data_IF_854108131327
#
_entry.id   IF_854108131327
#
_cell.length_a   1.000
_cell.length_b   1.000
_cell.length_c   1.000
_cell.angle_alpha   90.00
_cell.angle_beta   90.00
_cell.angle_gamma   90.00
#
_symmetry.space_group_name_H-M   'P 1'
#
loop_
_entity.id
_entity.type
_entity.pdbx_description
1 polymer ?
#
# COMPACT_ATOMS: atom_id res chain seq x y z
N UNK A 1 -23.31 2.37 -5.75
CA UNK A 1 -22.26 2.76 -6.58
C UNK A 1 -20.56 2.15 -5.44
N UNK A 2 -19.66 1.44 -5.42
CA UNK A 2 -18.79 0.71 -4.85
C UNK A 2 -18.10 1.66 -4.50
N UNK A 3 -16.98 2.45 -3.41
CA UNK A 3 -16.36 3.44 -3.15
C UNK A 3 -14.86 2.15 -2.97
N UNK A 4 -13.57 3.47 -2.99
CA UNK A 4 -12.66 3.09 -3.04
C UNK A 4 -12.22 1.61 -1.47
N UNK A 5 -12.89 2.47 -0.35
CA UNK A 5 -12.94 1.60 0.71
C UNK A 5 -13.69 0.01 0.54
N UNK A 6 -14.92 -0.16 0.07
CA UNK A 6 -15.55 -1.13 -0.04
C UNK A 6 -14.76 -2.17 -1.44
N UNK A 7 -14.06 -1.60 -1.99
CA UNK A 7 -13.09 -2.17 -3.17
C UNK A 7 -12.18 -3.35 -2.01
N UNK A 8 -11.23 -2.84 -1.32
CA UNK A 8 -10.61 -2.66 -0.70
C UNK A 8 -10.90 -4.08 0.66
N UNK A 9 -12.38 -3.79 0.71
CA UNK A 9 -13.01 -4.90 1.90
C UNK A 9 -13.52 -6.12 1.13
N UNK A 10 -13.89 -6.05 -0.32
CA UNK A 10 -14.41 -7.15 -1.37
C UNK A 10 -13.07 -7.90 -1.21
N UNK A 11 -11.82 -7.20 -1.61
CA UNK A 11 -10.52 -8.29 -1.69
C UNK A 11 -10.36 -8.57 -0.44
N UNK A 12 -10.07 -7.57 0.69
CA UNK A 12 -9.70 -8.51 1.74
C UNK A 12 -10.72 -10.05 2.31
N UNK A 13 -12.43 -9.74 2.26
CA UNK A 13 -12.66 -11.16 2.32
C UNK A 13 -12.40 -12.21 1.14
N UNK A 14 -12.44 -11.69 -0.13
CA UNK A 14 -11.38 -12.91 -1.02
C UNK A 14 -10.40 -13.61 -0.95
N UNK A 15 -9.33 -12.95 -0.29
CA UNK A 15 -8.00 -12.97 0.48
C UNK A 15 -8.40 -14.17 1.39
N UNK A 16 -8.92 -13.66 2.31
CA UNK A 16 -9.22 -14.77 3.97
C UNK A 16 -10.24 -15.63 3.43
N UNK A 17 -11.02 -15.54 2.42
CA UNK A 17 -11.64 -16.95 2.08
C UNK A 17 -10.38 -18.20 1.00
N UNK A 18 -9.42 -17.73 0.40
CA UNK A 18 -8.70 -18.08 -0.32
C UNK A 18 -7.36 -19.27 0.57
N UNK A 19 -7.34 -20.28 0.68
CA UNK A 19 -6.34 -21.37 1.04
C UNK A 19 -5.62 -20.64 0.34
N UNK A 20 -5.33 -20.41 -0.73
CA UNK A 20 -3.84 -20.33 -1.67
C UNK A 20 -3.17 -19.24 -1.86
N UNK A 21 -3.96 -18.13 -1.18
CA UNK A 21 -3.58 -17.24 -0.88
C UNK A 21 -2.94 -16.35 0.52
N UNK A 22 -1.88 -16.08 0.93
CA UNK A 22 -1.49 -16.15 2.23
C UNK A 22 -0.86 -15.02 2.79
N UNK A 23 -1.47 -14.06 3.86
CA UNK A 23 -1.08 -13.00 4.39
C UNK A 23 0.52 -13.04 4.33
N UNK A 24 1.02 -11.77 3.92
CA UNK A 24 2.30 -11.23 4.19
C UNK A 24 2.57 -10.66 5.59
N UNK A 25 3.15 -10.94 6.52
CA UNK A 25 3.37 -10.20 7.60
C UNK A 25 4.36 -8.78 7.51
N UNK A 26 3.18 -8.02 7.52
CA UNK A 26 4.03 -6.29 7.44
C UNK A 26 5.00 -6.07 8.12
N UNK A 27 5.84 -5.40 8.38
CA UNK A 27 7.28 -4.72 9.33
C UNK A 27 6.09 -3.99 10.03
N UNK A 28 6.75 -3.79 10.84
CA UNK A 28 5.92 -2.72 12.37
C UNK A 28 6.43 -1.05 11.56
N UNK A 29 5.06 -0.10 11.74
CA UNK A 29 5.36 1.33 11.59
C UNK A 29 6.63 2.06 11.67
N UNK A 30 7.03 2.08 12.43
CA UNK A 30 8.71 2.36 12.82
C UNK A 30 9.73 1.62 11.64
N UNK A 31 9.46 0.69 11.61
CA UNK A 31 10.51 -0.33 10.47
C UNK A 31 9.86 0.42 8.58
N UNK A 32 8.56 0.41 8.73
CA UNK A 32 8.49 0.99 7.27
C UNK A 32 8.82 2.07 7.26
N UNK A 33 8.55 3.19 8.31
CA UNK A 33 9.44 4.41 8.02
C UNK A 33 10.97 4.51 8.34
N UNK A 34 11.30 3.31 8.62
CA UNK A 34 12.87 3.68 8.67
C UNK A 34 13.17 2.85 7.20
N UNK A 35 12.92 2.11 6.74
CA UNK A 35 12.84 1.74 5.73
C UNK A 35 12.68 2.78 3.85
N UNK A 36 11.68 3.67 4.37
CA UNK A 36 11.33 4.76 3.32
C UNK A 36 12.26 5.53 3.15
N UNK A 37 12.55 5.91 4.58
CA UNK A 37 13.83 7.16 4.71
C UNK A 37 14.97 7.08 4.47
N UNK A 38 15.37 5.39 4.06
CA UNK A 38 16.80 4.94 3.57
C UNK A 38 17.03 5.62 1.96
N UNK A 39 15.97 5.59 1.42
CA UNK A 39 16.25 6.61 0.11
C UNK A 39 15.22 8.03 0.34
N UNK A 40 16.03 8.87 -1.32
CA UNK A 40 15.74 10.22 -1.63
C UNK A 40 13.32 9.96 -1.81
N UNK A 41 13.22 8.83 -2.37
CA UNK A 41 12.21 8.67 -2.71
C UNK A 41 11.76 8.43 -1.39
N UNK A 42 11.45 7.81 -0.86
CA UNK A 42 10.88 7.40 0.35
C UNK A 42 10.78 8.77 0.99
N UNK A 43 11.92 9.28 1.48
CA UNK A 43 12.12 10.49 1.99
C UNK A 43 10.75 11.66 1.97
N UNK A 44 10.77 11.74 0.15
CA UNK A 44 9.86 13.07 -0.67
C UNK A 44 7.89 12.05 -0.19
N UNK A 45 8.48 10.78 0.04
CA UNK A 45 7.07 10.21 0.06
C UNK A 45 6.20 10.34 1.65
N UNK A 46 7.06 10.46 2.73
CA UNK A 46 6.94 10.96 3.91
C UNK A 46 6.78 11.92 3.94
N UNK A 47 7.30 12.93 3.65
CA UNK A 47 7.15 14.67 3.29
C UNK A 47 5.81 14.95 2.79
N UNK A 48 5.79 14.38 1.75
CA UNK A 48 3.87 14.51 1.81
C UNK A 48 3.21 14.00 1.88
N UNK A 49 3.51 13.20 3.01
CA UNK A 49 2.26 12.57 3.03
C UNK A 49 1.93 12.94 4.35
N UNK A 50 2.54 13.88 5.12
CA UNK A 50 2.76 14.38 6.19
C UNK A 50 1.79 15.31 7.02
N UNK A 51 1.30 16.32 6.10
CA UNK A 51 0.53 17.04 6.04
C UNK A 51 -1.39 16.65 6.33
N UNK A 52 -1.66 15.42 5.89
CA UNK A 52 -2.68 14.49 5.90
C UNK A 52 -2.61 13.63 7.00
N UNK A 53 -1.16 12.96 7.73
CA UNK A 53 -0.99 12.24 8.90
C UNK A 53 -1.46 12.43 10.12
N UNK A 54 -0.74 13.82 9.85
CA UNK A 54 -0.67 15.00 11.01
C UNK A 54 -2.18 15.07 11.76
N UNK A 55 -2.72 15.52 10.85
CA UNK A 55 -4.46 15.81 11.17
C UNK A 55 -4.99 14.10 12.12
N UNK A 56 -4.82 12.83 11.80
CA UNK A 56 -5.09 11.82 12.73
C UNK A 56 -4.35 11.57 13.56
N UNK A 57 -3.01 11.59 13.26
CA UNK A 57 -2.08 10.90 14.23
C UNK A 57 -0.91 12.12 14.75
N UNK A 58 -1.12 13.71 14.66
CA UNK A 58 -0.25 14.08 14.97
C UNK A 58 -0.22 14.55 16.79
N UNK A 59 1.13 14.51 17.48
CA UNK A 59 0.98 14.75 18.59
C UNK A 59 1.59 16.40 19.14
N UNK A 60 1.23 17.02 20.35
CA UNK A 60 1.72 17.92 20.31
C UNK A 60 3.02 17.60 21.07
N UNK A 61 4.04 18.46 20.93
CA UNK A 61 5.48 18.19 21.51
C UNK A 61 5.89 19.88 21.71
N UNK A 62 6.48 19.58 23.08
CA UNK A 62 7.03 21.17 23.69
C UNK A 62 8.39 21.04 23.68
N UNK A 63 8.71 22.43 22.60
CA UNK A 63 10.41 22.10 22.96
C UNK A 63 10.89 22.53 24.46
N UNK A 64 12.17 22.04 25.11
CA UNK A 64 12.18 22.15 26.56
C UNK A 64 12.86 23.17 26.46
N UNK A 65 13.56 23.85 25.66
CA UNK A 65 14.57 24.89 25.59
C UNK A 65 14.26 26.18 25.07
N UNK A 66 12.87 25.60 23.61
CA UNK A 66 12.38 27.57 22.86
C UNK A 66 10.88 27.49 23.70
N UNK A 67 10.50 26.72 24.47
CA UNK A 67 9.23 26.52 24.97
C UNK A 67 8.19 26.37 24.13
N UNK A 68 8.64 26.13 22.73
CA UNK A 68 7.52 26.43 21.52
C UNK A 68 6.96 25.03 21.58
N UNK A 69 5.41 25.37 21.26
CA UNK A 69 4.73 23.74 20.44
C UNK A 69 5.06 23.84 19.58
N UNK A 70 4.81 22.56 18.72
CA UNK A 70 5.58 21.56 17.54
C UNK A 70 4.39 20.42 17.48
N UNK A 71 3.66 20.27 16.51
CA UNK A 71 2.85 19.62 16.55
C UNK A 71 3.64 18.40 15.35
N UNK A 72 4.25 16.73 15.80
CA UNK A 72 4.48 15.65 14.89
C UNK A 72 4.25 14.95 15.06
N UNK A 73 4.30 13.75 13.99
CA UNK A 73 3.50 12.47 13.75
C UNK A 73 4.42 11.28 15.00
N UNK A 74 3.92 11.09 15.63
CA UNK A 74 4.50 9.45 16.21
C UNK A 74 3.87 8.43 15.54
N UNK A 75 5.33 7.98 14.44
CA UNK A 75 4.76 6.68 14.04
C UNK A 75 4.56 5.51 14.53
N UNK A 76 4.56 5.43 15.70
CA UNK A 76 4.24 4.80 16.32
C UNK A 76 2.69 4.50 16.63
N UNK A 77 2.15 5.55 16.54
CA UNK A 77 0.46 5.63 16.99
C UNK A 77 0.04 5.45 15.03
N UNK A 78 0.75 5.28 14.09
CA UNK A 78 0.23 5.19 12.63
C UNK A 78 0.53 3.87 12.48
N UNK A 79 -1.20 3.23 12.04
CA UNK A 79 -0.82 1.59 11.60
C UNK A 79 -0.28 1.32 10.69
N UNK A 80 0.74 0.17 10.37
CA UNK A 80 1.65 0.01 9.10
C UNK A 80 0.57 0.21 7.95
N UNK A 81 -0.62 -0.29 7.65
CA UNK A 81 -1.51 -0.34 6.65
C UNK A 81 -1.82 1.31 5.98
N UNK A 82 -1.92 2.26 7.23
CA UNK A 82 -1.96 3.85 6.87
C UNK A 82 -0.55 3.80 6.19
N UNK A 83 0.77 3.86 6.29
CA UNK A 83 1.82 3.56 5.92
C UNK A 83 2.45 3.28 4.67
N UNK A 84 1.80 2.03 4.62
CA UNK A 84 2.00 1.23 3.57
C UNK A 84 0.75 2.29 2.25
N UNK A 85 -0.57 2.30 2.51
CA UNK A 85 -1.09 3.10 1.68
C UNK A 85 -0.45 4.78 1.14
N UNK A 86 -0.27 5.50 1.89
CA UNK A 86 0.54 6.86 1.87
C UNK A 86 1.56 6.83 1.66
N UNK A 87 3.16 6.50 1.71
CA UNK A 87 4.04 6.29 1.32
C UNK A 87 4.48 5.30 0.48
N UNK A 88 4.19 3.90 0.39
CA UNK A 88 4.39 2.76 -0.33
C UNK A 88 2.95 2.89 -1.65
N UNK A 89 2.39 3.54 -1.35
CA UNK A 89 1.46 3.39 -2.45
C UNK A 89 0.60 2.40 -3.03
N UNK A 90 0.15 1.67 -2.06
CA UNK A 90 -0.01 -0.27 -1.77
C UNK A 90 -0.76 -0.66 -0.43
N UNK A 91 -2.24 -0.79 -1.20
CA UNK A 91 -3.34 -1.66 -0.20
C UNK A 91 -2.88 -2.54 0.88
N UNK A 92 -2.64 -3.60 -0.30
CA UNK A 92 -2.79 -4.95 0.25
C UNK A 92 -1.28 -5.46 -0.35
N UNK A 93 -0.51 -6.69 0.61
CA UNK A 93 0.29 -7.34 0.49
C UNK A 93 -0.14 -8.79 0.76
N UNK A 94 0.38 -9.53 -0.54
CA UNK A 94 0.11 -11.02 -0.21
C UNK A 94 1.49 -11.95 -0.58
N UNK A 95 1.07 -13.04 -0.30
CA UNK A 95 2.12 -14.14 -0.79
C UNK A 95 1.38 -15.18 -1.56
N UNK A 96 1.87 -15.46 -2.94
CA UNK A 96 1.33 -16.39 -4.00
C UNK A 96 2.42 -17.34 -4.40
N UNK A 97 2.28 -18.58 -3.76
CA UNK A 97 3.55 -19.65 -4.41
C UNK A 97 5.08 -19.25 -3.75
N UNK A 98 5.21 -18.42 -2.99
CA UNK A 98 6.11 -17.76 -2.30
C UNK A 98 6.95 -16.28 -3.20
N UNK A 99 5.81 -15.72 -3.66
CA UNK A 99 6.25 -14.70 -4.49
C UNK A 99 5.16 -13.68 -3.49
N UNK A 100 6.00 -12.49 -3.26
CA UNK A 100 5.53 -11.56 -2.61
C UNK A 100 4.59 -10.53 -3.32
N UNK A 101 3.71 -10.11 -3.47
CA UNK A 101 2.82 -8.92 -4.64
C UNK A 101 1.97 -8.20 -3.67
N UNK A 102 2.34 -7.23 -4.14
CA UNK A 102 1.58 -5.59 -3.63
C UNK A 102 0.15 -5.56 -4.51
N UNK A 103 -0.95 -4.95 -4.10
CA UNK A 103 -2.07 -5.28 -4.56
C UNK A 103 -2.05 -3.58 -4.09
N UNK A 104 -2.91 -2.71 -6.01
CA UNK A 104 -3.23 -1.25 -5.35
C UNK A 104 -4.62 -0.85 -5.53
N UNK A 105 -6.09 -1.21 -4.96
CA UNK A 105 -7.33 -1.37 -5.43
C UNK A 105 -7.78 0.19 -6.06
N UNK A 106 -8.95 -0.41 -6.83
CA UNK A 106 -9.34 0.93 -7.46
C UNK A 106 -10.89 0.25 -7.96
N UNK A 107 -11.82 1.54 -7.95
CA UNK A 107 -13.20 1.53 -8.61
C UNK A 107 -13.13 2.36 -9.81
N UNK A 108 -12.27 2.59 -10.11
CA UNK A 108 -12.25 3.78 -11.32
C UNK A 108 -11.46 3.41 -12.08
N UNK A 109 -12.20 2.83 -13.56
CA UNK A 109 -11.25 2.41 -14.72
C UNK A 109 -10.39 3.19 -15.07
N UNK A 110 -10.69 4.62 -15.08
CA UNK A 110 -9.93 5.55 -15.71
C UNK A 110 -8.83 6.26 -14.84
N UNK A 111 -8.59 5.67 -13.17
CA UNK A 111 -7.16 5.81 -12.88
C UNK A 111 -6.05 4.69 -12.56
N UNK A 112 -6.56 3.20 -13.76
CA UNK A 112 -5.92 2.35 -13.50
C UNK A 112 -4.64 2.85 -14.25
N UNK A 113 -4.56 3.03 -15.34
CA UNK A 113 -2.93 4.10 -16.04
C UNK A 113 -2.29 4.54 -15.22
N UNK A 114 -2.58 5.83 -14.56
CA UNK A 114 -1.87 6.36 -13.30
C UNK A 114 -1.37 5.62 -12.15
N UNK A 115 -2.11 4.95 -12.02
CA UNK A 115 -1.94 3.77 -10.84
C UNK A 115 -1.13 3.27 -11.41
N UNK A 116 -1.26 2.63 -12.15
CA UNK A 116 -0.01 1.64 -12.63
C UNK A 116 1.76 2.37 -13.06
N UNK A 117 1.44 3.30 -13.61
CA UNK A 117 2.40 4.21 -13.54
C UNK A 117 3.13 4.85 -12.39
N UNK A 118 2.37 5.23 -11.51
CA UNK A 118 2.60 5.62 -9.79
C UNK A 118 3.14 4.21 -9.35
N UNK A 119 2.95 2.97 -9.39
CA UNK A 119 3.38 1.47 -9.08
C UNK A 119 4.93 1.89 -9.38
N UNK A 120 5.17 1.77 -10.70
CA UNK A 120 6.34 1.21 -11.64
C UNK A 120 7.29 2.22 -11.05
N UNK A 121 6.68 3.69 -11.02
CA UNK A 121 7.79 4.85 -10.22
C UNK A 121 8.23 4.37 -8.95
N UNK A 122 7.05 3.71 -7.72
CA UNK A 122 7.79 3.68 -5.99
C UNK A 122 8.26 2.17 -6.55
N UNK A 123 9.12 0.97 -7.62
CA UNK A 123 9.22 0.46 -7.83
C UNK A 123 10.58 0.19 -6.49
N UNK A 124 11.08 0.92 -6.60
CA UNK A 124 12.61 0.64 -5.41
C UNK A 124 12.17 0.95 -4.29
N UNK A 125 11.43 1.45 -3.96
CA UNK A 125 11.08 1.76 -2.81
C UNK A 125 10.20 0.29 -1.93
N UNK A 126 9.12 -0.28 -3.06
CA UNK A 126 8.79 -0.93 -2.56
C UNK A 126 9.12 -2.35 -2.71
N UNK A 127 10.10 -2.38 -3.34
CA UNK A 127 11.20 -3.23 -3.71
C UNK A 127 12.30 -4.07 -2.00
N UNK A 128 11.83 -2.78 -1.78
CA UNK A 128 12.98 -2.67 0.03
C UNK A 128 12.26 -3.34 0.64
N UNK A 129 10.76 -3.50 0.97
CA UNK A 129 10.09 -4.61 1.46
C UNK A 129 10.18 -6.06 1.40
N UNK A 130 10.81 -6.14 0.42
CA UNK A 130 10.89 -7.84 -0.09
C UNK A 130 9.66 -8.02 -1.34
N UNK A 131 9.40 -7.18 -2.19
CA UNK A 131 8.06 -7.50 -2.75
C UNK A 131 8.57 -7.69 -3.88
N UNK A 132 7.97 -8.37 -4.56
CA UNK A 132 8.16 -9.19 -6.38
C UNK A 132 8.26 -8.64 -6.95
N UNK A 133 6.58 -8.26 -6.97
CA UNK A 133 5.98 -7.75 -8.40
C UNK A 133 4.52 -7.00 -7.70
N UNK A 134 4.28 -5.97 -8.14
CA UNK A 134 2.81 -4.98 -8.27
C UNK A 134 2.04 -4.95 -9.03
N UNK A 135 0.94 -5.17 -8.94
CA UNK A 135 -0.46 -4.73 -9.60
C UNK A 135 -1.29 -3.62 -9.13
N UNK A 136 -2.49 -3.86 -10.16
CA UNK A 136 -3.46 -3.00 -10.18
C UNK A 136 -5.23 -3.73 -9.85
N UNK A 137 -5.81 -3.93 -8.81
CA UNK A 137 -6.82 -4.36 -8.93
C UNK A 137 -8.29 -3.81 -8.92
N UNK A 138 -8.36 -3.49 -10.72
CA UNK A 138 -9.77 -3.18 -10.43
C UNK A 138 -11.29 -4.03 -10.25
N UNK A 139 -11.86 -3.31 -9.08
CA UNK A 139 -12.94 -4.06 -8.26
C UNK A 139 -14.12 -3.39 -9.20
N UNK A 140 -14.80 -4.46 -10.06
CA UNK A 140 -16.52 -4.23 -10.64
C UNK A 140 -17.02 -5.49 -10.54
N UNK A 141 -18.05 -5.01 -9.74
CA UNK A 141 -19.32 -6.13 -9.61
C UNK A 141 -20.28 -6.72 -10.46
N UNK A 142 -19.06 -6.89 -11.72
CA UNK A 142 -20.04 -7.60 -12.75
C UNK A 142 -19.22 -8.64 -13.06
N UNK A 143 -18.26 -8.95 -12.77
CA UNK A 143 -18.10 -10.58 -13.05
C UNK A 143 -17.02 -11.25 -11.64
N UNK A 144 -16.98 -12.46 -11.37
CA UNK A 144 -16.16 -12.89 -10.23
C UNK A 144 -15.32 -13.10 -11.10
N UNK A 145 -13.92 -12.79 -11.35
CA UNK A 145 -12.70 -13.59 -12.08
C UNK A 145 -12.16 -14.22 -10.68
N UNK A 146 -11.91 -15.51 -10.68
CA UNK A 146 -11.18 -15.78 -10.04
C UNK A 146 -9.65 -15.17 -9.10
N UNK A 147 -9.60 -14.44 -8.23
CA UNK A 147 -8.52 -14.08 -7.85
C UNK A 147 -7.23 -14.68 -7.86
N UNK A 148 -7.38 -15.82 -7.91
CA UNK A 148 -6.13 -16.66 -7.73
C UNK A 148 -5.34 -16.34 -8.91
N UNK A 149 -6.21 -16.93 -9.89
CA UNK A 149 -5.54 -17.04 -11.38
C UNK A 149 -5.41 -16.03 -12.03
N UNK A 150 -5.96 -14.55 -11.29
CA UNK A 150 -5.31 -13.23 -12.23
C UNK A 150 -4.16 -13.38 -11.18
N UNK A 151 -3.92 -13.04 -9.45
CA UNK A 151 -2.76 -13.43 -9.01
C UNK A 151 -1.20 -13.93 -9.71
N UNK A 152 -1.71 -15.03 -9.48
CA UNK A 152 -0.92 -16.46 -10.70
C UNK A 152 -0.64 -16.02 -11.54
N UNK A 153 -1.08 -15.18 -12.62
CA UNK A 153 -0.92 -14.41 -13.97
C UNK A 153 0.14 -13.26 -13.49
N UNK A 154 0.18 -12.52 -12.50
CA UNK A 154 1.00 -11.66 -11.96
C UNK A 154 2.04 -12.18 -11.44
N UNK A 155 2.43 -13.00 -11.30
CA UNK A 155 4.05 -13.70 -10.50
C UNK A 155 4.85 -13.60 -12.20
N UNK A 156 3.92 -14.29 -13.08
CA UNK A 156 4.66 -14.37 -14.30
C UNK A 156 5.28 -12.64 -15.15
N UNK A 157 4.59 -11.68 -14.64
CA UNK A 157 4.58 -10.61 -15.23
C UNK A 157 6.30 -9.47 -14.77
N UNK A 158 7.21 -8.85 -15.67
CA UNK A 158 7.76 -8.25 -15.59
C UNK A 158 7.66 -6.89 -15.15
N UNK A 159 6.23 -6.17 -15.66
CA UNK A 159 5.76 -4.84 -15.54
C UNK A 159 5.00 -4.71 -14.19
N UNK A 160 4.34 -3.89 -13.88
CA UNK A 160 3.39 -3.39 -12.90
C UNK A 160 1.74 -3.96 -14.23
N UNK A 161 1.55 -4.45 -13.68
CA UNK A 161 0.00 -4.61 -14.35
C UNK A 161 -1.26 -4.76 -13.68
N UNK A 162 -2.68 -4.88 -14.51
CA UNK A 162 -4.01 -4.52 -13.86
C UNK A 162 -4.53 -5.81 -14.48
N UNK A 163 -5.83 -6.14 -13.66
CA UNK A 163 -6.58 -7.41 -13.32
C UNK A 163 -8.07 -6.36 -13.09
N UNK A 164 -9.02 -7.27 -13.59
CA UNK A 164 -10.51 -6.81 -13.26
C UNK A 164 -11.00 -7.79 -12.31
N UNK A 165 -11.45 -7.51 -10.99
CA UNK A 165 -12.64 -8.74 -10.61
C UNK A 165 -14.14 -8.36 -10.47
#
# INVERSE_FOLDING_TARGET
>A
MINGYAAEQILFNLINNSSKIKDFKLPSSEELITIASSCQLGRQRIFSAQPHLIKEYGVDYRNAQTNQLTTVIDWKLVPSRVILDYIFGIDIVVNILGFVVAIDATVNPDSIEDKQLKLTKLKPLWRQLGIDQACICYVNNTKSQNLWQSLKSVTKQSQVTAFSL
#
